data_IF_294090906716
#
_entry.id   IF_294090906716
#
_cell.length_a   1.000
_cell.length_b   1.000
_cell.length_c   1.000
_cell.angle_alpha   90.00
_cell.angle_beta   90.00
_cell.angle_gamma   90.00
#
_symmetry.space_group_name_H-M   'P 1'
#
loop_
_entity.id
_entity.type
_entity.pdbx_description
1 polymer ?
#
# COMPACT_ATOMS: atom_id res chain seq x y z
N UNK A 1 -46.17 -43.52 -52.87
CA UNK A 1 -46.69 -43.25 -51.64
C UNK A 1 -45.46 -41.87 -51.06
N UNK A 2 -45.97 -40.98 -50.62
CA UNK A 2 -45.65 -39.36 -50.24
C UNK A 2 -45.41 -39.84 -48.96
N UNK A 3 -44.01 -39.78 -48.72
CA UNK A 3 -43.69 -39.99 -46.98
C UNK A 3 -43.90 -38.85 -46.08
N UNK A 4 -44.59 -38.27 -45.46
CA UNK A 4 -45.23 -37.17 -44.93
C UNK A 4 -44.25 -37.08 -43.67
N UNK A 5 -43.05 -36.38 -43.50
CA UNK A 5 -42.14 -36.24 -43.28
C UNK A 5 -43.00 -34.97 -42.09
N UNK A 6 -43.40 -35.47 -40.67
CA UNK A 6 -43.89 -34.71 -39.93
C UNK A 6 -42.72 -33.78 -39.41
N UNK A 7 -42.57 -32.41 -39.36
CA UNK A 7 -41.52 -31.62 -38.87
C UNK A 7 -42.46 -31.17 -37.61
N UNK A 8 -41.60 -32.16 -36.03
CA UNK A 8 -42.01 -31.39 -35.24
C UNK A 8 -41.57 -30.22 -35.22
N UNK A 9 -42.55 -28.91 -34.80
CA UNK A 9 -42.10 -27.83 -34.74
C UNK A 9 -41.51 -27.47 -33.39
N UNK A 10 -40.21 -28.01 -32.81
CA UNK A 10 -40.01 -28.26 -31.57
C UNK A 10 -37.92 -28.63 -31.54
N UNK A 11 -37.76 -27.81 -30.12
CA UNK A 11 -35.93 -27.62 -30.38
C UNK A 11 -36.01 -29.29 -29.60
N UNK A 12 -35.05 -30.06 -30.48
CA UNK A 12 -34.02 -30.62 -30.00
C UNK A 12 -32.51 -30.40 -29.46
N UNK A 13 -32.60 -31.16 -27.80
CA UNK A 13 -31.38 -30.92 -26.67
C UNK A 13 -31.20 -32.12 -26.48
N UNK A 14 -29.68 -32.44 -27.08
CA UNK A 14 -29.16 -33.50 -27.13
C UNK A 14 -28.38 -33.89 -25.33
N UNK A 15 -28.51 -34.04 -24.80
CA UNK A 15 -27.55 -33.88 -23.39
C UNK A 15 -26.11 -34.68 -23.15
N UNK A 16 -25.47 -33.94 -23.36
CA UNK A 16 -24.07 -34.65 -22.82
C UNK A 16 -23.60 -35.37 -21.61
N UNK A 17 -23.10 -36.57 -21.90
CA UNK A 17 -22.90 -37.27 -20.92
C UNK A 17 -21.98 -36.57 -19.52
N UNK A 18 -21.02 -36.07 -20.35
CA UNK A 18 -19.81 -35.42 -20.08
C UNK A 18 -19.49 -33.58 -20.42
N UNK A 19 -19.14 -32.88 -19.81
CA UNK A 19 -19.21 -31.37 -20.19
C UNK A 19 -17.98 -30.95 -19.30
N UNK A 20 -17.37 -29.85 -19.78
CA UNK A 20 -16.53 -28.55 -19.32
C UNK A 20 -16.71 -27.63 -19.29
N UNK A 21 -17.56 -26.42 -18.49
CA UNK A 21 -17.90 -25.45 -18.53
C UNK A 21 -16.93 -24.14 -17.56
N UNK A 22 -17.16 -22.94 -18.26
CA UNK A 22 -16.92 -21.56 -17.90
C UNK A 22 -17.20 -20.99 -17.04
N UNK A 23 -16.58 -20.10 -16.39
CA UNK A 23 -16.79 -19.09 -15.61
C UNK A 23 -17.72 -20.10 -14.07
N UNK A 24 -18.47 -19.45 -13.22
CA UNK A 24 -19.75 -19.57 -12.16
C UNK A 24 -20.89 -20.70 -11.87
N UNK A 25 -21.19 -20.68 -13.48
CA UNK A 25 -22.46 -20.72 -13.64
C UNK A 25 -22.35 -21.77 -14.84
N UNK A 26 -23.27 -22.89 -15.16
CA UNK A 26 -23.65 -23.77 -16.15
C UNK A 26 -24.52 -23.27 -16.95
N UNK A 27 -23.87 -23.11 -18.45
CA UNK A 27 -25.59 -22.58 -19.46
C UNK A 27 -25.56 -24.00 -19.97
N UNK A 28 -26.85 -23.58 -20.76
CA UNK A 28 -27.24 -24.76 -21.87
C UNK A 28 -26.43 -25.53 -22.56
N UNK A 29 -25.56 -24.26 -23.10
CA UNK A 29 -25.19 -24.65 -24.26
C UNK A 29 -24.10 -25.07 -24.06
N UNK A 30 -23.43 -25.02 -22.80
CA UNK A 30 -21.90 -25.54 -22.59
C UNK A 30 -22.47 -27.06 -22.38
N UNK A 31 -23.31 -27.85 -22.11
CA UNK A 31 -23.96 -28.99 -21.69
C UNK A 31 -24.83 -30.34 -22.72
N UNK A 32 -25.03 -28.98 -23.60
CA UNK A 32 -26.18 -29.80 -24.38
C UNK A 32 -26.42 -29.25 -26.25
N UNK A 33 -26.56 -29.80 -27.19
CA UNK A 33 -26.33 -29.58 -28.14
C UNK A 33 -27.93 -29.02 -28.66
N UNK A 34 -27.79 -28.38 -28.99
CA UNK A 34 -29.60 -27.33 -29.16
C UNK A 34 -29.69 -27.11 -31.08
N UNK A 35 -30.58 -28.05 -31.43
CA UNK A 35 -30.65 -27.79 -33.01
C UNK A 35 -32.36 -28.00 -32.71
N UNK A 36 -32.73 -27.56 -34.62
CA UNK A 36 -34.00 -27.70 -34.82
C UNK A 36 -34.69 -26.22 -34.69
N UNK A 37 -34.54 -25.44 -34.24
CA UNK A 37 -34.62 -24.07 -33.90
C UNK A 37 -33.71 -22.77 -34.76
N UNK A 38 -34.61 -21.89 -35.05
CA UNK A 38 -33.39 -20.65 -35.88
C UNK A 38 -32.31 -20.04 -34.76
N UNK A 39 -31.59 -19.12 -34.79
CA UNK A 39 -30.34 -18.80 -34.20
C UNK A 39 -30.67 -17.73 -33.23
N UNK A 40 -31.47 -16.86 -33.08
CA UNK A 40 -32.04 -16.47 -32.24
C UNK A 40 -32.41 -16.96 -31.16
N UNK A 41 -33.40 -17.86 -31.21
CA UNK A 41 -33.90 -18.75 -30.35
C UNK A 41 -32.67 -19.91 -29.53
N UNK A 42 -32.01 -20.28 -30.42
CA UNK A 42 -30.88 -21.39 -30.05
C UNK A 42 -30.18 -20.29 -29.03
N UNK A 43 -29.45 -19.33 -29.14
CA UNK A 43 -28.52 -18.50 -28.50
C UNK A 43 -29.22 -18.01 -27.03
N UNK A 44 -30.71 -18.08 -27.08
CA UNK A 44 -31.66 -17.47 -26.56
C UNK A 44 -31.65 -18.77 -24.85
N UNK A 45 -31.41 -20.73 -25.73
CA UNK A 45 -32.07 -21.28 -25.16
C UNK A 45 -30.47 -21.92 -24.52
N UNK A 46 -29.85 -21.42 -25.27
CA UNK A 46 -28.05 -21.61 -24.67
C UNK A 46 -27.54 -20.82 -23.37
N UNK A 47 -28.28 -19.38 -23.27
CA UNK A 47 -28.00 -18.56 -22.27
C UNK A 47 -28.94 -19.38 -21.56
N UNK A 48 -29.38 -20.57 -21.24
CA UNK A 48 -29.95 -20.20 -19.96
C UNK A 48 -29.54 -20.92 -19.07
N UNK A 49 -29.45 -20.43 -17.61
CA UNK A 49 -28.55 -20.82 -16.33
C UNK A 49 -29.26 -22.32 -16.12
N UNK A 50 -28.53 -22.98 -15.60
CA UNK A 50 -28.48 -24.24 -15.53
C UNK A 50 -28.25 -24.31 -13.66
N UNK A 51 -27.68 -23.32 -12.96
CA UNK A 51 -27.30 -23.28 -11.72
C UNK A 51 -25.31 -23.18 -11.54
N UNK A 52 -25.57 -23.06 -10.28
CA UNK A 52 -23.69 -22.91 -10.39
C UNK A 52 -22.59 -23.91 -10.57
N UNK A 53 -21.75 -23.82 -11.43
CA UNK A 53 -20.28 -24.42 -11.60
C UNK A 53 -19.87 -24.96 -10.50
N UNK A 54 -19.30 -26.46 -10.31
CA UNK A 54 -18.78 -27.07 -9.82
C UNK A 54 -17.33 -26.45 -9.15
N UNK A 55 -16.53 -26.00 -8.07
CA UNK A 55 -15.52 -25.36 -7.65
C UNK A 55 -14.45 -26.66 -8.39
N UNK A 56 -13.21 -26.49 -8.89
CA UNK A 56 -12.26 -26.73 -8.99
C UNK A 56 -11.63 -27.78 -8.23
N UNK A 57 -11.52 -28.94 -8.99
CA UNK A 57 -11.15 -30.30 -8.41
C UNK A 57 -12.12 -30.86 -8.13
N UNK A 58 -13.51 -30.34 -8.34
CA UNK A 58 -14.91 -31.15 -7.96
C UNK A 58 -15.58 -31.26 -9.01
N UNK A 59 -17.01 -32.17 -9.35
CA UNK A 59 -17.56 -32.21 -10.04
C UNK A 59 -18.81 -32.57 -9.81
N UNK A 60 -19.80 -31.96 -10.54
CA UNK A 60 -21.54 -31.95 -10.76
C UNK A 60 -22.13 -33.05 -11.20
N UNK A 61 -22.86 -33.21 -10.68
CA UNK A 61 -24.15 -34.06 -11.99
C UNK A 61 -25.44 -33.20 -12.15
N UNK A 62 -25.24 -32.73 -13.49
CA UNK A 62 -26.61 -32.26 -13.50
C UNK A 62 -27.89 -33.22 -14.41
N UNK A 63 -29.44 -33.59 -14.13
CA UNK A 63 -29.76 -34.56 -14.64
C UNK A 63 -30.59 -33.51 -15.74
N UNK A 64 -31.30 -34.67 -16.86
CA UNK A 64 -32.14 -34.01 -17.77
C UNK A 64 -33.97 -33.07 -17.23
N UNK A 65 -33.89 -33.74 -16.05
CA UNK A 65 -35.60 -32.91 -15.83
C UNK A 65 -35.06 -32.20 -14.81
N UNK A 66 -33.50 -30.91 -14.61
CA UNK A 66 -33.55 -29.87 -14.21
C UNK A 66 -33.18 -29.02 -15.43
N UNK A 67 -32.73 -29.67 -16.62
CA UNK A 67 -32.40 -28.68 -17.85
C UNK A 67 -33.88 -28.30 -18.29
N UNK A 68 -35.19 -29.53 -18.25
CA UNK A 68 -36.55 -29.45 -18.78
C UNK A 68 -36.79 -28.25 -17.92
N UNK A 69 -36.96 -28.58 -16.47
CA UNK A 69 -37.39 -27.61 -15.61
C UNK A 69 -36.93 -26.04 -15.58
N UNK A 70 -35.73 -25.94 -16.19
CA UNK A 70 -34.93 -24.63 -16.45
C UNK A 70 -35.74 -24.17 -17.76
N UNK A 71 -35.74 -24.41 -18.91
CA UNK A 71 -36.24 -24.50 -20.02
C UNK A 71 -37.68 -23.94 -20.25
N UNK A 72 -38.33 -25.09 -19.20
CA UNK A 72 -40.00 -24.44 -18.88
C UNK A 72 -40.19 -23.14 -18.13
N UNK A 73 -39.37 -23.01 -17.48
CA UNK A 73 -39.52 -21.79 -16.76
C UNK A 73 -38.67 -20.35 -17.32
N UNK A 74 -37.98 -20.21 -17.84
CA UNK A 74 -37.31 -19.40 -19.25
C UNK A 74 -38.15 -19.31 -20.60
N UNK A 75 -39.01 -20.20 -20.82
CA UNK A 75 -39.68 -20.08 -21.71
C UNK A 75 -40.94 -20.74 -21.77
N UNK A 76 -41.79 -21.21 -21.05
CA UNK A 76 -43.09 -21.43 -20.58
C UNK A 76 -43.94 -21.78 -22.02
N UNK A 77 -44.33 -23.31 -22.19
CA UNK A 77 -45.31 -23.44 -23.50
C UNK A 77 -44.14 -23.56 -24.88
N UNK A 78 -42.79 -23.77 -24.40
CA UNK A 78 -42.26 -24.00 -25.64
C UNK A 78 -41.96 -25.71 -25.88
N UNK A 79 -42.19 -25.94 -27.05
CA UNK A 79 -42.15 -27.46 -27.29
C UNK A 79 -40.51 -27.84 -27.56
N UNK A 80 -40.35 -28.56 -26.92
CA UNK A 80 -38.97 -29.32 -26.67
C UNK A 80 -38.92 -30.88 -26.51
N UNK A 81 -37.85 -31.78 -26.90
CA UNK A 81 -37.45 -33.02 -26.88
C UNK A 81 -36.12 -33.00 -25.91
N UNK A 82 -35.47 -33.64 -24.93
CA UNK A 82 -34.74 -33.78 -24.03
C UNK A 82 -34.26 -35.10 -24.40
N UNK A 83 -33.08 -35.20 -25.58
CA UNK A 83 -32.16 -36.83 -25.85
C UNK A 83 -31.09 -36.50 -25.03
N UNK A 84 -30.40 -37.87 -25.65
CA UNK A 84 -28.90 -38.14 -24.90
C UNK A 84 -28.93 -38.41 -23.31
N UNK A 85 -27.71 -38.06 -22.83
CA UNK A 85 -27.64 -38.57 -21.73
C UNK A 85 -28.86 -38.47 -20.58
N UNK A 86 -29.43 -39.47 -19.58
CA UNK A 86 -30.08 -38.75 -18.89
C UNK A 86 -29.36 -37.81 -17.46
N UNK A 87 -28.22 -37.95 -17.64
CA UNK A 87 -27.27 -37.03 -16.46
C UNK A 87 -26.20 -36.64 -17.22
N UNK A 88 -25.68 -35.76 -16.83
CA UNK A 88 -24.32 -34.67 -17.45
C UNK A 88 -23.29 -34.17 -16.31
N UNK A 89 -22.27 -35.14 -16.14
CA UNK A 89 -20.82 -34.77 -15.45
C UNK A 89 -20.66 -33.73 -15.64
N UNK A 90 -20.86 -32.73 -14.97
CA UNK A 90 -19.85 -31.33 -15.08
C UNK A 90 -18.84 -30.78 -14.42
N UNK A 91 -17.66 -30.62 -14.90
CA UNK A 91 -16.54 -30.67 -14.69
C UNK A 91 -16.04 -28.52 -15.25
N UNK A 92 -15.52 -27.97 -14.23
CA UNK A 92 -14.98 -26.49 -14.67
C UNK A 92 -13.92 -26.82 -15.58
N UNK A 93 -13.77 -25.82 -16.20
CA UNK A 93 -12.22 -25.62 -17.62
C UNK A 93 -11.69 -24.42 -16.19
N UNK A 94 -10.36 -24.74 -16.12
CA UNK A 94 -9.82 -24.49 -14.55
C UNK A 94 -8.44 -23.67 -15.52
N UNK A 95 -8.07 -22.66 -14.39
CA UNK A 95 -6.70 -22.10 -14.90
C UNK A 95 -6.07 -21.46 -13.70
N UNK A 96 -4.43 -21.68 -13.68
CA UNK A 96 -3.76 -21.27 -12.53
C UNK A 96 -3.49 -19.78 -12.36
N UNK A 97 -4.05 -19.02 -11.34
CA UNK A 97 -3.19 -17.76 -10.67
C UNK A 97 -2.11 -17.83 -10.47
N UNK A 98 -0.84 -17.83 -10.02
CA UNK A 98 0.18 -18.35 -9.96
C UNK A 98 0.47 -17.21 -8.49
N UNK A 99 1.45 -17.93 -7.64
CA UNK A 99 1.84 -17.05 -6.44
C UNK A 99 2.85 -16.06 -6.80
N UNK A 100 3.25 -15.96 -7.66
CA UNK A 100 4.23 -14.92 -8.59
C UNK A 100 3.53 -14.00 -8.51
N UNK A 101 2.59 -14.06 -9.67
CA UNK A 101 1.57 -12.58 -9.51
C UNK A 101 0.54 -11.92 -8.27
N UNK A 102 0.35 -12.97 -7.55
CA UNK A 102 -0.43 -12.72 -6.38
C UNK A 102 0.88 -11.65 -5.36
N UNK A 103 1.95 -12.17 -5.31
CA UNK A 103 3.11 -11.50 -4.44
C UNK A 103 3.63 -10.43 -5.42
N UNK A 104 3.37 -10.19 -6.42
CA UNK A 104 4.06 -9.15 -7.41
C UNK A 104 3.30 -7.77 -6.99
N UNK A 105 1.96 -8.22 -7.11
CA UNK A 105 1.04 -7.81 -6.94
C UNK A 105 0.62 -6.70 -5.81
N UNK A 106 1.12 -7.68 -4.86
CA UNK A 106 1.29 -7.29 -3.27
C UNK A 106 2.02 -6.26 -3.00
N UNK A 107 3.68 -6.85 -3.75
CA UNK A 107 4.38 -5.91 -3.16
C UNK A 107 4.64 -4.57 -3.61
N UNK A 108 4.32 -4.52 -5.22
CA UNK A 108 3.30 -3.05 -6.14
C UNK A 108 2.76 -2.14 -5.05
N UNK A 109 1.87 -3.08 -4.09
CA UNK A 109 0.84 -1.99 -3.65
C UNK A 109 1.51 -1.55 -2.37
N UNK A 110 2.19 -2.36 -1.66
CA UNK A 110 3.11 -1.66 -0.65
C UNK A 110 4.19 -0.50 -0.78
N UNK A 111 5.05 -1.51 -2.27
CA UNK A 111 5.93 0.05 -2.85
C UNK A 111 5.45 1.20 -3.14
N UNK A 112 4.12 1.09 -3.93
CA UNK A 112 3.60 2.34 -4.23
C UNK A 112 2.91 3.24 -2.62
N UNK A 113 3.01 2.80 -1.98
CA UNK A 113 2.44 3.69 -0.55
C UNK A 113 3.24 3.95 0.22
N UNK A 114 4.65 3.80 -0.08
CA UNK A 114 5.76 3.81 0.57
C UNK A 114 6.62 5.63 -0.14
N UNK A 115 6.57 6.28 1.38
CA UNK A 115 6.85 7.49 0.44
C UNK A 115 8.62 7.73 0.93
N UNK A 116 10.00 8.32 0.70
CA UNK A 116 11.06 8.46 0.75
C UNK A 116 11.62 7.71 1.82
N UNK A 117 13.10 7.93 1.57
CA UNK A 117 13.99 6.68 2.19
C UNK A 117 13.80 5.29 1.59
N UNK A 118 15.08 4.68 2.04
CA UNK A 118 15.37 2.98 0.92
C UNK A 118 14.19 2.09 1.76
N UNK A 119 13.40 1.60 1.21
CA UNK A 119 12.47 0.19 1.78
C UNK A 119 12.89 -0.89 1.11
N UNK A 120 12.85 -1.91 1.95
CA UNK A 120 13.06 -3.33 1.51
C UNK A 120 11.91 -3.92 1.85
N UNK A 121 11.37 -4.80 0.90
CA UNK A 121 10.59 -6.06 1.23
C UNK A 121 10.50 -7.57 1.31
N UNK A 122 10.34 -8.08 2.04
CA UNK A 122 11.16 -9.67 2.11
C UNK A 122 9.69 -10.21 2.60
N UNK A 123 9.66 -11.27 1.78
CA UNK A 123 8.28 -11.93 2.33
C UNK A 123 8.76 -13.18 3.26
N UNK A 124 7.21 -13.06 4.10
CA UNK A 124 7.64 -13.97 5.43
C UNK A 124 7.23 -15.51 5.09
N UNK A 125 6.52 -15.85 4.12
CA UNK A 125 5.56 -17.18 4.05
C UNK A 125 5.40 -17.38 2.62
N UNK A 126 5.83 -17.88 1.85
CA UNK A 126 5.48 -18.60 0.75
C UNK A 126 3.73 -18.64 0.62
N UNK A 127 3.28 -17.96 -0.59
CA UNK A 127 1.81 -18.21 -1.09
C UNK A 127 1.94 -19.05 -2.04
N UNK A 128 0.47 -19.80 -2.06
CA UNK A 128 0.23 -21.08 -3.03
C UNK A 128 -0.04 -20.18 -4.33
N UNK A 129 -0.12 -21.07 -5.10
CA UNK A 129 -1.23 -20.85 -6.53
C UNK A 129 -3.00 -20.70 -6.26
N UNK A 130 -3.73 -20.11 -7.18
CA UNK A 130 -5.23 -20.27 -7.12
C UNK A 130 -5.38 -20.72 -8.14
N UNK A 131 -5.97 -21.99 -7.69
CA UNK A 131 -7.00 -22.51 -9.05
C UNK A 131 -8.08 -21.39 -9.70
N UNK A 132 -8.77 -21.59 -10.38
CA UNK A 132 -9.62 -20.65 -10.50
C UNK A 132 -10.68 -21.04 -11.94
N UNK A 133 -12.05 -21.05 -12.03
CA UNK A 133 -12.51 -21.12 -13.23
C UNK A 133 -12.24 -20.53 -13.87
N UNK A 134 -12.31 -20.85 -15.29
CA UNK A 134 -11.58 -19.89 -17.06
C UNK A 134 -12.87 -19.16 -16.91
N UNK A 135 -13.05 -18.01 -16.80
CA UNK A 135 -14.61 -17.00 -16.94
C UNK A 135 -14.03 -16.55 -18.57
N UNK A 136 -15.00 -15.49 -18.66
CA UNK A 136 -15.21 -14.68 -20.25
C UNK A 136 -14.28 -14.10 -20.13
N UNK A 137 -13.11 -13.79 -19.23
CA UNK A 137 -11.97 -12.87 -19.22
C UNK A 137 -10.98 -13.29 -18.28
N UNK A 138 -9.63 -12.71 -18.31
CA UNK A 138 -8.24 -13.22 -17.61
C UNK A 138 -8.73 -12.75 -16.36
N UNK A 139 -8.79 -14.04 -15.16
CA UNK A 139 -8.64 -13.42 -13.88
C UNK A 139 -7.83 -11.95 -13.24
N UNK A 140 -8.29 -11.52 -12.74
CA UNK A 140 -8.11 -10.13 -12.05
C UNK A 140 -7.51 -10.22 -10.30
N UNK A 141 -6.16 -9.68 -10.57
CA UNK A 141 -5.33 -9.69 -9.33
C UNK A 141 -5.59 -8.36 -8.70
N UNK A 142 -6.09 -7.99 -7.40
CA UNK A 142 -5.97 -6.82 -7.13
C UNK A 142 -5.42 -6.90 -5.55
N UNK A 143 -4.33 -5.83 -5.16
CA UNK A 143 -4.34 -5.59 -3.58
C UNK A 143 -5.08 -4.78 -3.29
N UNK A 144 -4.84 -4.65 -1.65
CA UNK A 144 -5.43 -3.69 -0.91
C UNK A 144 -4.71 -3.71 0.37
N UNK A 145 -4.56 -2.65 0.81
CA UNK A 145 -3.68 -2.50 1.79
C UNK A 145 -4.42 -2.00 3.09
N UNK A 146 -4.34 -2.69 4.45
CA UNK A 146 -5.08 -1.71 5.73
C UNK A 146 -4.73 -0.70 6.15
N UNK A 147 -3.66 0.02 6.00
CA UNK A 147 -3.15 1.01 6.39
C UNK A 147 -2.53 1.88 5.20
N UNK A 148 -2.51 3.16 4.79
CA UNK A 148 -1.71 3.94 3.61
C UNK A 148 -0.85 4.03 4.22
N UNK A 149 -0.01 3.91 5.81
CA UNK A 149 1.23 4.27 6.13
C UNK A 149 1.78 3.56 6.39
N UNK A 150 2.81 2.61 5.50
CA UNK A 150 3.67 1.52 5.68
C UNK A 150 4.47 1.94 6.23
N UNK A 151 5.32 0.94 7.48
CA UNK A 151 6.18 1.03 8.48
C UNK A 151 6.84 0.25 8.80
N UNK A 152 8.09 0.28 9.27
CA UNK A 152 9.28 -1.23 9.43
C UNK A 152 8.13 -1.93 10.28
N UNK A 153 8.43 -3.58 10.32
CA UNK A 153 7.81 -4.33 10.59
C UNK A 153 7.26 -5.21 9.59
N UNK A 154 5.81 -5.95 10.16
CA UNK A 154 5.09 -7.35 9.76
C UNK A 154 3.44 -6.11 8.87
N UNK A 155 3.68 -6.28 7.68
CA UNK A 155 3.07 -5.99 6.96
C UNK A 155 1.79 -6.65 6.42
N UNK A 156 0.92 -6.54 6.11
CA UNK A 156 -0.12 -7.60 5.71
C UNK A 156 -0.58 -6.80 4.11
N UNK A 157 -0.90 -7.48 2.99
CA UNK A 157 -1.56 -6.91 2.44
C UNK A 157 -2.79 -8.00 1.71
N UNK A 158 -3.96 -7.72 1.66
CA UNK A 158 -5.09 -8.74 1.28
C UNK A 158 -4.92 -8.45 -0.27
N UNK A 159 -4.83 -9.30 -1.08
CA UNK A 159 -5.06 -9.58 -2.53
C UNK A 159 -6.35 -10.31 -2.87
N UNK A 160 -6.89 -10.12 -3.68
CA UNK A 160 -8.28 -10.96 -3.91
C UNK A 160 -8.07 -10.69 -5.46
N UNK A 161 -7.90 -12.30 -5.87
CA UNK A 161 -8.50 -12.55 -7.38
C UNK A 161 -9.83 -12.50 -7.80
N UNK A 162 -10.17 -12.56 -8.73
CA UNK A 162 -11.62 -11.81 -9.43
C UNK A 162 -11.91 -12.69 -10.25
N UNK A 163 -12.63 -13.18 -10.90
CA UNK A 163 -13.13 -13.92 -12.27
C UNK A 163 -14.64 -13.31 -12.59
N UNK A 164 -14.71 -12.78 -13.86
CA UNK A 164 -15.87 -12.51 -14.36
C UNK A 164 -16.52 -11.05 -13.38
N UNK A 165 -15.40 -10.15 -12.78
CA UNK A 165 -16.04 -9.20 -12.06
C UNK A 165 -16.46 -9.64 -10.75
N UNK A 166 -16.18 -10.53 -9.80
CA UNK A 166 -16.68 -11.20 -8.80
C UNK A 166 -15.60 -11.60 -7.87
N UNK A 167 -15.38 -11.00 -6.62
CA UNK A 167 -14.26 -12.33 -6.33
C UNK A 167 -14.59 -13.72 -5.74
N UNK A 168 -13.07 -14.07 -6.28
CA UNK A 168 -13.27 -15.73 -6.33
C UNK A 168 -12.46 -16.37 -4.93
N UNK A 169 -11.17 -15.78 -5.06
CA UNK A 169 -10.62 -16.21 -4.25
C UNK A 169 -9.54 -14.85 -2.84
N UNK A 170 -9.35 -14.85 -1.87
CA UNK A 170 -8.64 -13.65 -1.02
C UNK A 170 -6.93 -14.78 -0.36
N UNK A 171 -6.37 -13.43 -0.38
CA UNK A 171 -5.11 -14.30 0.25
C UNK A 171 -4.31 -13.04 1.11
N UNK A 172 -3.84 -13.74 1.79
CA UNK A 172 -2.34 -12.78 3.02
C UNK A 172 -1.38 -12.86 2.72
N UNK A 173 -0.72 -11.76 2.19
CA UNK A 173 0.54 -11.90 1.53
C UNK A 173 1.06 -11.11 2.92
N UNK A 174 2.21 -11.58 3.19
CA UNK A 174 2.92 -10.84 4.90
C UNK A 174 4.02 -10.37 4.56
N UNK A 175 4.82 -9.42 4.38
CA UNK A 175 6.35 -9.03 4.36
C UNK A 175 6.61 -8.40 5.54
N UNK A 176 7.77 -8.96 5.17
CA UNK A 176 8.90 -8.28 6.41
C UNK A 176 9.25 -7.10 5.83
N UNK A 177 9.00 -5.08 5.93
CA UNK A 177 9.37 -4.34 5.48
C UNK A 177 10.52 -3.73 6.56
N UNK A 178 11.05 -3.44 6.16
CA UNK A 178 12.45 -2.51 6.74
C UNK A 178 12.35 -1.11 5.77
N UNK A 179 12.15 0.04 6.69
CA UNK A 179 12.63 1.33 6.43
C UNK A 179 13.58 1.87 6.62
N UNK A 180 14.47 2.29 6.13
CA UNK A 180 15.68 3.31 6.16
C UNK A 180 15.34 4.88 5.83
N UNK A 181 15.91 5.76 7.20
CA UNK A 181 16.19 7.29 6.94
C UNK A 181 17.48 7.50 6.71
N UNK A 182 17.91 9.09 5.79
CA UNK A 182 18.79 9.45 6.24
C UNK A 182 18.74 10.54 7.33
N UNK A 183 19.06 10.39 8.57
CA UNK A 183 19.12 10.73 9.52
C UNK A 183 20.24 11.47 10.35
N UNK A 184 20.37 12.42 10.90
CA UNK A 184 21.58 13.15 11.57
C UNK A 184 21.75 12.12 13.07
N UNK A 185 23.06 11.61 13.27
CA UNK A 185 23.24 10.93 14.29
C UNK A 185 24.51 11.54 15.18
N UNK A 186 25.22 11.06 16.24
CA UNK A 186 26.33 11.78 16.98
C UNK A 186 27.57 10.57 16.04
N UNK A 187 28.25 11.43 16.28
CA UNK A 187 29.69 10.61 15.49
C UNK A 187 30.58 9.86 16.56
N UNK A 188 30.17 10.61 17.84
CA UNK A 188 30.71 9.92 19.45
C UNK A 188 29.80 10.05 20.48
N UNK A 189 29.90 9.45 21.14
CA UNK A 189 28.85 9.53 22.69
C UNK A 189 28.99 11.11 23.07
N UNK A 190 28.30 11.37 24.32
CA UNK A 190 28.21 12.37 24.56
C UNK A 190 27.40 12.58 26.17
N UNK A 191 28.38 12.57 26.90
CA UNK A 191 27.37 13.04 28.18
C UNK A 191 26.27 13.85 28.06
N UNK A 192 25.52 13.83 29.01
CA UNK A 192 24.67 14.80 29.93
C UNK A 192 25.20 16.12 29.89
N UNK A 193 24.07 17.31 29.59
CA UNK A 193 24.29 18.64 29.76
C UNK A 193 25.43 18.96 28.71
N UNK A 194 25.79 18.29 27.52
CA UNK A 194 26.27 18.62 26.53
C UNK A 194 25.60 19.35 25.24
N UNK A 195 25.93 20.82 24.89
CA UNK A 195 25.70 20.95 23.71
C UNK A 195 25.66 20.64 22.59
N UNK A 196 25.02 19.91 21.56
CA UNK A 196 25.17 19.27 20.32
C UNK A 196 25.59 20.33 19.18
N UNK A 197 26.33 20.42 18.72
CA UNK A 197 27.22 21.43 17.66
C UNK A 197 27.13 20.45 15.99
N UNK A 198 26.78 20.98 14.90
CA UNK A 198 26.66 20.85 13.83
C UNK A 198 28.39 19.64 13.41
N UNK A 199 29.39 20.01 14.20
CA UNK A 199 30.50 19.16 14.00
C UNK A 199 30.65 18.16 14.25
N UNK A 200 29.42 17.47 15.37
CA UNK A 200 29.08 16.28 16.21
C UNK A 200 28.43 15.31 15.35
N UNK A 201 27.34 15.56 14.67
CA UNK A 201 26.90 15.41 13.49
C UNK A 201 26.94 14.83 12.22
N UNK A 202 26.89 13.50 12.01
CA UNK A 202 27.09 12.87 10.73
C UNK A 202 25.22 12.45 10.08
N UNK A 203 25.47 12.44 8.70
CA UNK A 203 23.96 12.03 8.38
C UNK A 203 24.39 10.23 8.12
N UNK A 204 23.38 9.49 8.84
CA UNK A 204 23.27 7.83 8.32
C UNK A 204 22.02 7.49 7.91
N UNK A 205 22.17 6.55 7.32
CA UNK A 205 20.85 5.62 6.76
C UNK A 205 20.67 4.53 8.76
N UNK A 206 19.56 5.01 8.87
CA UNK A 206 19.24 4.23 10.39
C UNK A 206 17.85 3.46 9.88
N UNK A 207 17.89 2.31 10.56
CA UNK A 207 16.07 1.80 10.45
C UNK A 207 15.42 2.19 11.34
N UNK A 208 14.22 2.78 10.56
CA UNK A 208 13.48 3.24 11.43
C UNK A 208 12.44 2.72 12.39
N UNK A 209 12.20 2.55 13.36
CA UNK A 209 11.57 1.85 14.24
C UNK A 209 9.42 2.08 13.68
N UNK A 210 9.27 0.42 14.31
CA UNK A 210 7.98 0.48 14.39
C UNK A 210 6.95 1.51 14.92
N UNK A 211 7.46 2.44 15.84
CA UNK A 211 6.43 3.21 16.53
C UNK A 211 6.66 4.36 16.56
N UNK A 212 5.47 4.95 16.37
CA UNK A 212 5.36 6.81 15.81
C UNK A 212 6.17 7.45 16.96
N UNK A 213 6.20 6.82 18.20
CA UNK A 213 6.23 8.22 19.17
C UNK A 213 7.57 9.06 19.83
N UNK A 214 8.95 7.77 18.91
CA UNK A 214 10.05 8.04 18.80
C UNK A 214 10.68 8.81 17.07
N UNK A 215 9.55 9.83 16.42
CA UNK A 215 10.84 10.54 15.48
C UNK A 215 11.67 10.68 15.42
N UNK A 216 12.50 10.08 14.60
CA UNK A 216 14.39 11.08 14.72
C UNK A 216 14.18 12.43 14.57
N UNK A 217 14.85 13.32 15.30
CA UNK A 217 14.87 14.67 15.15
C UNK A 217 15.94 15.32 14.04
N UNK A 218 15.42 16.41 13.17
CA UNK A 218 16.35 16.94 12.17
C UNK A 218 17.59 17.35 12.98
N UNK A 219 19.04 17.39 11.85
CA UNK A 219 19.53 18.14 12.04
C UNK A 219 19.91 19.41 12.73
N UNK A 220 18.88 20.35 12.24
CA UNK A 220 18.27 21.57 12.50
C UNK A 220 18.13 21.75 13.77
N UNK A 221 17.07 20.34 14.46
CA UNK A 221 16.42 20.73 15.98
C UNK A 221 17.48 19.48 17.02
N UNK A 222 18.15 19.07 16.64
CA UNK A 222 19.93 19.33 17.20
C UNK A 222 21.12 19.92 17.76
N UNK A 223 21.12 20.82 16.73
CA UNK A 223 22.32 21.69 16.64
C UNK A 223 21.65 22.70 17.54
N UNK A 224 22.40 23.01 18.81
CA UNK A 224 22.50 24.04 19.63
C UNK A 224 21.41 23.09 20.69
N UNK A 225 20.64 22.47 20.75
CA UNK A 225 19.87 21.44 22.05
C UNK A 225 21.09 21.04 22.68
N UNK A 226 20.46 20.48 23.87
CA UNK A 226 21.13 20.17 24.93
C UNK A 226 20.81 18.32 25.36
N UNK A 227 21.69 17.93 25.29
CA UNK A 227 21.79 16.20 26.04
C UNK A 227 21.30 16.38 27.38
N UNK A 228 19.91 15.74 27.52
CA UNK A 228 18.88 15.55 28.74
C UNK A 228 19.70 14.19 29.38
N UNK A 229 20.42 13.30 28.63
CA UNK A 229 20.97 12.19 28.98
C UNK A 229 22.25 11.83 28.63
N UNK A 230 22.80 11.00 29.00
CA UNK A 230 24.12 10.31 27.71
C UNK A 230 23.73 10.05 26.91
N UNK A 231 24.24 9.99 25.40
CA UNK A 231 23.92 9.94 24.21
C UNK A 231 25.03 9.12 23.50
N UNK A 232 24.47 8.01 23.08
CA UNK A 232 25.83 6.63 22.35
C UNK A 232 25.70 7.63 20.64
N UNK A 233 26.77 7.29 20.07
CA UNK A 233 26.93 7.39 18.81
C UNK A 233 26.03 6.41 17.86
N UNK A 234 26.08 7.22 16.87
CA UNK A 234 25.50 6.25 15.53
C UNK A 234 23.85 5.62 16.21
N UNK A 235 23.20 6.41 17.00
CA UNK A 235 21.38 6.16 17.10
C UNK A 235 21.11 7.39 16.77
N UNK A 236 19.89 7.38 15.90
CA UNK A 236 18.84 8.30 16.24
C UNK A 236 18.29 9.09 17.36
N UNK A 237 18.82 10.42 17.83
CA UNK A 237 18.29 10.97 18.77
C UNK A 237 16.37 11.12 18.43
N UNK A 238 15.74 11.67 19.80
CA UNK A 238 14.54 11.92 19.52
C UNK A 238 13.95 12.45 20.34
N UNK A 239 13.17 13.67 20.46
CA UNK A 239 12.40 14.65 21.30
C UNK A 239 12.62 14.38 22.81
N UNK A 240 12.94 13.56 23.50
CA UNK A 240 12.96 12.90 24.66
C UNK A 240 14.88 13.10 24.95
N UNK A 241 15.69 12.97 24.02
CA UNK A 241 16.99 12.95 24.23
C UNK A 241 17.69 14.29 24.48
N UNK A 242 16.87 15.22 24.20
CA UNK A 242 17.64 16.77 24.20
C UNK A 242 16.35 17.66 24.95
N UNK A 243 16.67 18.40 25.52
CA UNK A 243 15.78 19.75 25.44
C UNK A 243 16.83 21.47 25.22
N UNK A 244 15.76 22.00 24.62
CA UNK A 244 16.24 23.29 24.07
C UNK A 244 16.33 24.34 25.64
N UNK A 245 17.36 24.58 26.21
CA UNK A 245 17.16 25.61 27.42
C UNK A 245 17.29 27.21 26.32
N UNK A 246 16.69 28.44 27.39
CA UNK A 246 17.00 29.68 26.67
C UNK A 246 18.36 29.84 26.66
N UNK A 247 19.27 30.23 26.03
CA UNK A 247 20.68 30.77 26.24
C UNK A 247 20.44 32.27 26.54
N UNK A 248 19.39 32.87 26.15
CA UNK A 248 19.38 34.35 25.97
C UNK A 248 18.04 34.41 26.72
N UNK A 249 17.45 35.15 27.44
CA UNK A 249 16.21 35.65 28.10
C UNK A 249 16.04 37.08 27.24
N UNK A 250 14.68 37.21 27.26
CA UNK A 250 14.05 38.44 26.60
C UNK A 250 14.08 39.86 27.65
N UNK A 251 15.05 40.85 27.15
CA UNK A 251 15.65 41.84 28.04
C UNK A 251 16.63 41.60 28.70
N UNK A 252 17.46 40.35 28.43
CA UNK A 252 18.79 40.45 28.80
C UNK A 252 19.96 41.39 28.26
N UNK A 253 20.72 41.87 29.12
CA UNK A 253 21.86 42.59 28.49
C UNK A 253 23.01 41.73 27.34
N UNK A 254 23.36 41.68 26.63
CA UNK A 254 24.36 41.13 25.49
C UNK A 254 25.15 41.94 25.00
N UNK A 255 26.31 40.83 24.07
CA UNK A 255 27.32 41.47 23.07
C UNK A 255 26.56 40.88 22.03
N UNK A 256 26.77 42.10 20.96
CA UNK A 256 26.34 41.65 19.57
C UNK A 256 27.57 41.53 18.85
N UNK A 257 27.80 40.95 18.33
CA UNK A 257 29.38 40.46 17.36
C UNK A 257 29.33 40.49 16.41
N UNK A 258 29.13 41.99 15.33
CA UNK A 258 29.06 41.75 14.18
C UNK A 258 29.96 41.88 12.95
N UNK A 259 29.83 40.69 11.95
CA UNK A 259 31.19 40.17 11.15
C UNK A 259 30.87 40.39 9.71
N UNK A 260 31.87 41.58 9.42
CA UNK A 260 31.87 41.54 7.66
C UNK A 260 33.48 40.76 7.31
N UNK A 261 33.36 39.93 6.27
CA UNK A 261 34.60 39.33 5.75
C UNK A 261 35.44 39.12 6.98
N UNK A 262 36.75 39.66 7.05
CA UNK A 262 37.34 39.42 8.00
C UNK A 262 37.75 40.49 9.33
N UNK A 263 36.85 41.64 8.80
CA UNK A 263 36.46 42.30 10.15
C UNK A 263 35.38 42.20 11.14
N UNK A 264 35.12 41.84 12.39
CA UNK A 264 34.11 42.46 13.52
C UNK A 264 34.35 42.82 14.08
N UNK A 265 33.05 43.39 14.31
CA UNK A 265 33.46 44.75 15.62
C UNK A 265 32.16 44.05 17.05
N UNK A 266 32.92 44.50 18.03
CA UNK A 266 31.43 44.24 19.27
C UNK A 266 30.74 45.04 20.02
N UNK A 267 29.52 45.15 20.35
CA UNK A 267 29.06 46.14 20.54
C UNK A 267 28.09 45.48 21.87
N UNK A 268 27.35 46.58 22.89
CA UNK A 268 26.68 45.75 24.12
C UNK A 268 25.39 46.18 23.54
N UNK A 269 24.21 45.08 23.64
CA UNK A 269 23.15 45.05 22.98
C UNK A 269 22.10 44.87 23.76
N UNK A 270 20.70 44.78 23.75
CA UNK A 270 19.61 44.39 24.61
C UNK A 270 19.14 43.43 23.66
N UNK A 271 18.93 42.01 24.16
CA UNK A 271 17.76 40.91 23.66
C UNK A 271 16.29 41.44 23.43
N UNK A 272 15.75 41.13 22.49
CA UNK A 272 14.23 42.09 22.47
C UNK A 272 13.56 40.53 22.68
N UNK A 273 14.07 39.43 22.58
CA UNK A 273 13.21 37.85 22.63
C UNK A 273 14.38 36.97 22.99
N UNK A 274 13.71 35.93 23.71
CA UNK A 274 14.88 34.66 24.45
C UNK A 274 14.67 33.67 23.32
N UNK A 275 15.70 33.47 23.38
CA UNK A 275 16.32 32.08 21.91
C UNK A 275 17.24 31.20 22.82
N UNK A 276 16.99 30.15 22.56
CA UNK A 276 18.09 28.76 22.63
C UNK A 276 19.89 29.10 21.62
N UNK A 277 20.60 28.49 22.22
CA UNK A 277 21.65 28.58 21.16
C UNK A 277 21.16 28.20 19.64
N UNK A 278 21.72 28.55 18.87
CA UNK A 278 21.48 28.90 17.09
C UNK A 278 20.42 29.04 16.65
N UNK A 279 19.59 30.01 17.77
CA UNK A 279 18.13 30.48 17.08
C UNK A 279 18.35 32.13 16.67
N UNK A 280 17.73 32.61 15.91
CA UNK A 280 17.52 33.57 15.28
C UNK A 280 16.65 34.44 16.71
N UNK A 281 17.56 35.42 17.11
CA UNK A 281 16.90 36.56 17.82
C UNK A 281 16.47 38.17 17.75
N UNK A 282 16.15 38.48 17.77
CA UNK A 282 15.91 40.02 17.70
C UNK A 282 16.44 41.29 18.71
N UNK A 283 17.25 41.73 18.33
CA UNK A 283 18.44 42.58 19.44
C UNK A 283 18.22 43.92 19.05
N UNK A 284 18.46 44.81 19.68
CA UNK A 284 18.26 46.32 19.88
C UNK A 284 20.01 46.64 20.61
N UNK A 285 20.85 47.66 19.64
CA UNK A 285 22.23 47.92 19.64
C UNK A 285 21.38 48.88 20.99
N UNK A 286 22.65 49.13 22.28
CA UNK A 286 22.74 50.03 22.78
C UNK A 286 22.93 51.53 22.59
N UNK A 287 24.00 51.80 21.73
CA UNK A 287 24.09 53.51 21.52
C UNK A 287 24.00 53.69 20.58
N UNK A 288 22.80 52.78 19.56
CA UNK A 288 22.48 53.32 18.42
C UNK A 288 20.82 53.45 18.26
N UNK A 289 20.14 52.48 19.49
CA UNK A 289 18.70 51.90 19.12
C UNK A 289 18.14 51.30 18.26
N UNK A 290 19.68 50.87 16.95
CA UNK A 290 19.27 49.94 15.64
C UNK A 290 19.13 48.50 15.98
N UNK A 291 17.80 48.30 15.54
CA UNK A 291 17.17 46.99 16.00
C UNK A 291 17.76 46.14 14.63
N UNK A 292 18.17 44.94 15.29
CA UNK A 292 18.81 43.67 13.76
C UNK A 292 18.33 42.55 14.67
N UNK A 293 18.35 41.52 13.38
CA UNK A 293 18.58 39.92 13.98
C UNK A 293 20.05 39.17 14.13
N UNK A 294 20.23 38.62 15.12
CA UNK A 294 21.28 37.58 15.03
C UNK A 294 21.37 36.28 15.47
N UNK A 295 22.08 35.34 15.53
CA UNK A 295 22.80 33.99 16.14
C UNK A 295 22.67 34.22 17.22
N UNK A 296 22.33 33.37 17.98
CA UNK A 296 23.19 33.17 19.62
C UNK A 296 23.67 31.95 19.28
N UNK A 297 24.69 32.87 19.65
CA UNK A 297 26.36 31.61 20.28
C UNK A 297 26.60 31.53 21.32
N UNK A 298 25.97 32.04 22.64
CA UNK A 298 26.47 31.74 23.97
C UNK A 298 24.94 32.75 24.36
N UNK A 299 25.01 32.37 25.89
CA UNK A 299 23.81 33.10 26.63
C UNK A 299 24.40 34.78 26.68
N UNK A 300 25.40 35.24 26.18
CA UNK A 300 25.65 36.85 26.34
C UNK A 300 26.14 37.29 25.12
N UNK A 301 26.36 36.03 24.20
CA UNK A 301 26.52 36.63 22.69
C UNK A 301 25.78 36.46 21.23
N UNK A 302 25.45 37.33 20.76
CA UNK A 302 24.84 37.27 19.13
C UNK A 302 25.73 37.61 18.55
N UNK A 303 25.58 36.66 17.38
CA UNK A 303 26.56 36.87 15.58
C UNK A 303 25.28 37.33 14.94
N UNK A 304 25.84 38.88 13.74
CA UNK A 304 25.24 39.08 13.05
C UNK A 304 26.31 38.93 11.76
N UNK A 305 26.20 38.18 10.98
CA UNK A 305 26.87 38.01 9.49
C UNK A 305 26.29 39.12 8.36
N UNK A 306 27.00 39.91 8.14
CA UNK A 306 26.78 40.84 7.41
C UNK A 306 27.18 40.75 5.53
N UNK A 307 27.67 39.62 5.52
CA UNK A 307 27.81 39.00 4.60
C UNK A 307 29.28 39.69 3.71
N UNK A 308 30.12 38.86 2.72
CA UNK A 308 31.27 39.07 1.96
C UNK A 308 30.79 40.11 0.97
N UNK A 309 30.93 41.61 0.72
CA UNK A 309 30.78 41.99 -0.86
C UNK A 309 31.91 41.79 -1.76
#
# INVERSE_FOLDING_TARGET
MILCALLLDGASIVLSPDASVTGNSIELGEVATITGVDEATRATLAAIDLGYSPSPGYSRLLFAERVAQAITLVQPGFVFEITGSATCKVQPITRIVESSQIIDVARQALAAAVTGGRTTFELQQGVVDVEVPEGGSDPVVRASLNSADVRTGVQSVTVRVEVDGRAYATRQVHFRVQRWELVAVLERSIPSGTVITADMLEQREVLVPSSRTDSALTSSMLVGAVAARQLEAGRALVGLDVHRPLAVEAQAPIIVEVRRGAVSARAAAIALQGGALGERIRIRIADSSREMFGIVESRSLVVVDLGAN
#
